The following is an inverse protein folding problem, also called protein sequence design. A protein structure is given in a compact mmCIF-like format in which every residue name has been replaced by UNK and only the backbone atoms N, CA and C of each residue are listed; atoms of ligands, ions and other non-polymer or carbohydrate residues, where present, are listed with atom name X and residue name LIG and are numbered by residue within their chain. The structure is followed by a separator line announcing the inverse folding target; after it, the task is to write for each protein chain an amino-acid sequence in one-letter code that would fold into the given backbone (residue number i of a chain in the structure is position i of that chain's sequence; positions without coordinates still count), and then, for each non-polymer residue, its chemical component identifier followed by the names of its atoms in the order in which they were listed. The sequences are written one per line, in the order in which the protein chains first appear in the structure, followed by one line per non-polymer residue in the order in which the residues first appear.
data_IF_749051762391
#
_entry.id   IF_749051762391
#
_cell.length_a   1.000
_cell.length_b   1.000
_cell.length_c   1.000
_cell.angle_alpha   90.00
_cell.angle_beta   90.00
_cell.angle_gamma   90.00
#
_symmetry.space_group_name_H-M   'P 1'
#
loop_
_entity.id
_entity.type
_entity.pdbx_description
1 polymer ?
#
# COMPACT_ATOMS: atom_id res chain seq x y z
N UNK A 1 68.09 -48.07 18.80
CA UNK A 1 67.34 -47.95 17.45
C UNK A 1 66.07 -47.39 18.12
N UNK A 2 66.07 -46.07 17.89
CA UNK A 2 64.84 -44.62 18.33
C UNK A 2 64.02 -44.48 17.15
N UNK A 3 62.56 -44.92 17.05
CA UNK A 3 61.63 -44.46 16.00
C UNK A 3 61.40 -43.16 16.48
N UNK A 4 61.18 -42.12 15.73
CA UNK A 4 60.84 -41.48 15.60
C UNK A 4 59.04 -41.24 14.92
N UNK A 5 58.09 -40.76 15.79
CA UNK A 5 56.70 -41.11 15.70
C UNK A 5 56.58 -39.34 14.83
N UNK A 6 56.02 -39.29 14.02
CA UNK A 6 55.91 -37.54 13.57
C UNK A 6 54.33 -37.69 13.72
N UNK A 7 53.66 -36.30 14.42
CA UNK A 7 52.28 -36.59 14.32
C UNK A 7 51.65 -35.84 12.93
N UNK A 8 50.73 -36.37 12.50
CA UNK A 8 50.28 -35.86 11.15
C UNK A 8 49.51 -34.50 12.07
N UNK A 9 49.73 -33.12 11.47
CA UNK A 9 49.07 -32.12 11.67
C UNK A 9 47.57 -32.11 10.41
N UNK A 10 46.17 -32.63 10.45
CA UNK A 10 45.03 -32.65 10.18
C UNK A 10 44.69 -31.08 9.88
N UNK A 11 45.06 -30.52 9.17
CA UNK A 11 44.24 -29.04 8.89
C UNK A 11 43.08 -28.93 8.51
N UNK A 12 42.09 -28.90 9.18
CA UNK A 12 40.67 -28.48 8.98
C UNK A 12 40.26 -26.96 8.05
N UNK A 13 40.06 -27.66 6.86
CA UNK A 13 39.65 -26.47 6.27
C UNK A 13 38.11 -25.90 6.65
N UNK A 14 37.87 -24.95 7.23
CA UNK A 14 36.61 -24.76 7.61
C UNK A 14 35.94 -23.97 6.59
N UNK A 15 35.00 -24.67 5.88
CA UNK A 15 34.27 -24.32 4.49
C UNK A 15 33.07 -22.87 5.19
N UNK A 16 33.34 -21.64 5.34
CA UNK A 16 32.31 -21.27 4.96
C UNK A 16 31.63 -20.90 3.90
N UNK A 17 30.10 -21.46 4.57
CA UNK A 17 29.09 -21.24 3.25
C UNK A 17 28.58 -20.05 3.57
N UNK A 18 28.33 -19.43 2.41
CA UNK A 18 28.10 -18.04 2.80
C UNK A 18 26.41 -18.35 1.64
N UNK A 19 25.92 -18.16 3.15
CA UNK A 19 24.41 -18.31 3.29
C UNK A 19 23.29 -17.27 2.50
N UNK A 20 22.76 -16.80 0.94
CA UNK A 20 22.38 -15.71 0.75
C UNK A 20 21.34 -15.57 1.43
N UNK A 21 21.15 -14.57 1.44
CA UNK A 21 20.40 -13.70 2.61
C UNK A 21 18.82 -13.63 1.78
N UNK A 22 18.01 -14.52 2.11
CA UNK A 22 16.74 -14.54 1.77
C UNK A 22 15.99 -13.50 1.51
N UNK A 23 16.36 -12.22 2.71
CA UNK A 23 16.17 -11.34 3.34
C UNK A 23 16.00 -10.36 2.13
N UNK A 24 16.85 -10.09 1.16
CA UNK A 24 16.64 -9.23 -0.22
C UNK A 24 16.11 -9.25 -0.96
N UNK A 25 15.73 -10.68 -1.52
CA UNK A 25 14.68 -11.27 -2.50
C UNK A 25 13.19 -10.59 -2.25
N UNK A 26 12.71 -11.25 -0.72
CA UNK A 26 11.43 -10.69 -0.21
C UNK A 26 11.37 -8.98 -0.65
N UNK A 27 12.24 -8.38 -0.17
CA UNK A 27 11.95 -6.99 -0.73
C UNK A 27 12.06 -6.33 -2.05
N UNK A 28 12.61 -7.16 -2.85
CA UNK A 28 12.29 -6.88 -4.64
C UNK A 28 11.05 -6.73 -4.92
N UNK A 29 10.43 -8.17 -4.39
CA UNK A 29 9.23 -8.53 -4.34
C UNK A 29 8.14 -8.14 -4.01
N UNK A 30 8.16 -7.77 -2.61
CA UNK A 30 6.93 -6.81 -2.16
C UNK A 30 6.79 -5.45 -2.62
N UNK A 31 7.53 -5.18 -3.04
CA UNK A 31 7.66 -3.48 -3.69
C UNK A 31 5.97 -3.30 -4.77
N UNK A 32 5.69 -4.43 -5.94
CA UNK A 32 4.30 -4.17 -6.64
C UNK A 32 3.36 -4.80 -5.69
N UNK A 33 3.74 -5.69 -5.26
CA UNK A 33 2.71 -6.38 -4.36
C UNK A 33 1.98 -5.67 -3.04
N UNK A 34 2.83 -4.56 -2.09
CA UNK A 34 2.61 -3.56 -1.30
C UNK A 34 2.05 -2.60 -2.02
N UNK A 35 2.39 -2.10 -3.15
CA UNK A 35 1.38 -0.88 -3.56
C UNK A 35 -0.09 -1.75 -3.94
N UNK A 36 0.11 -2.48 -4.76
CA UNK A 36 -1.50 -3.26 -5.07
C UNK A 36 -2.25 -3.30 -4.09
N UNK A 37 -2.04 -3.87 -2.83
CA UNK A 37 -2.35 -4.16 -1.43
C UNK A 37 -3.17 -2.72 -0.82
N UNK A 38 -2.04 -1.75 -0.97
CA UNK A 38 -2.51 -0.29 -0.40
C UNK A 38 -3.71 0.11 -0.91
N UNK A 39 -3.44 0.51 -2.42
CA UNK A 39 -4.80 0.75 -3.16
C UNK A 39 -6.19 -0.13 -2.78
N UNK A 40 -5.50 -1.37 -2.84
CA UNK A 40 -7.10 -2.18 -2.38
C UNK A 40 -7.72 -1.90 -0.89
N UNK A 41 -6.53 -1.61 0.06
CA UNK A 41 -7.22 -1.73 1.51
C UNK A 41 -7.79 0.01 1.25
N UNK A 42 -6.87 0.93 0.72
CA UNK A 42 -7.48 2.21 0.47
C UNK A 42 -8.65 2.48 0.00
N UNK A 43 -8.98 1.55 -0.99
CA UNK A 43 -10.31 1.82 -1.74
C UNK A 43 -11.51 1.00 -0.22
N UNK A 44 -11.30 0.05 -0.27
CA UNK A 44 -12.50 -0.63 0.87
C UNK A 44 -12.42 0.03 2.62
N UNK A 45 -11.12 0.96 2.58
CA UNK A 45 -11.71 1.63 3.72
C UNK A 45 -12.59 2.36 3.49
N UNK A 46 -12.43 3.47 2.28
CA UNK A 46 -13.34 4.66 2.18
C UNK A 46 -14.50 3.90 2.14
N UNK A 47 -14.95 2.51 0.96
CA UNK A 47 -16.45 2.23 0.78
C UNK A 47 -16.63 1.90 2.01
N UNK A 48 -16.06 1.30 3.13
CA UNK A 48 -16.71 1.07 4.22
C UNK A 48 -16.98 2.11 5.35
N UNK A 49 -16.10 3.25 5.10
CA UNK A 49 -16.36 4.45 6.33
C UNK A 49 -17.65 5.09 5.52
N UNK A 50 -17.98 5.14 4.54
CA UNK A 50 -19.12 6.07 3.69
C UNK A 50 -20.01 5.16 3.74
N UNK A 51 -20.54 3.94 4.16
CA UNK A 51 -21.44 2.89 4.07
C UNK A 51 -21.91 2.14 3.44
N UNK A 52 -20.43 1.44 3.05
CA UNK A 52 -20.52 0.68 2.14
C UNK A 52 -20.93 0.74 0.55
N UNK A 53 -20.42 -0.21 -0.34
CA UNK A 53 -21.11 -0.59 -1.83
C UNK A 53 -22.06 -0.08 -2.56
N UNK A 54 -23.30 -0.24 -1.62
CA UNK A 54 -24.29 0.26 -1.60
C UNK A 54 -24.95 1.33 -1.66
N UNK A 55 -24.00 2.19 -1.05
CA UNK A 55 -24.04 3.72 -0.87
C UNK A 55 -22.92 4.72 -1.48
N UNK A 56 -21.99 3.82 -1.44
CA UNK A 56 -20.76 5.06 -2.14
C UNK A 56 -19.66 3.98 -2.90
N UNK A 57 -19.19 4.72 -4.00
CA UNK A 57 -18.21 3.96 -5.12
C UNK A 57 -17.08 4.70 -4.88
N UNK A 58 -15.61 4.42 -4.82
CA UNK A 58 -14.80 5.05 -5.25
C UNK A 58 -14.70 5.90 -6.45
N UNK A 59 -14.09 6.67 -6.51
CA UNK A 59 -13.65 7.16 -7.51
C UNK A 59 -12.36 5.69 -8.93
N UNK A 60 -12.86 5.73 -10.07
CA UNK A 60 -12.26 4.88 -10.84
C UNK A 60 -11.12 4.67 -10.38
N UNK A 61 -9.96 5.68 -10.20
CA UNK A 61 -8.70 5.60 -10.33
C UNK A 61 -7.98 4.70 -9.14
N UNK A 62 -9.17 4.42 -8.08
CA UNK A 62 -9.06 3.68 -7.11
C UNK A 62 -9.25 1.56 -7.78
N UNK A 63 -9.72 1.37 -9.09
CA UNK A 63 -9.56 0.10 -8.92
C UNK A 63 -8.40 -0.22 -10.06
N UNK A 64 -7.62 0.66 -10.28
CA UNK A 64 -6.76 0.62 -11.31
C UNK A 64 -4.98 0.36 -10.74
N UNK A 65 -4.39 0.57 -11.08
CA UNK A 65 -2.73 0.14 -10.61
C UNK A 65 -1.93 0.85 -10.11
N UNK A 66 -1.29 1.13 -8.91
CA UNK A 66 -0.37 2.71 -8.91
C UNK A 66 0.35 3.33 -9.68
N UNK A 67 0.80 2.64 -10.81
CA UNK A 67 1.80 3.19 -11.71
C UNK A 67 1.32 4.95 -12.35
N UNK A 68 1.77 5.55 -12.39
CA UNK A 68 0.56 6.71 -12.64
C UNK A 68 -0.10 7.28 -12.82
N UNK A 69 -0.84 6.94 -11.24
CA UNK A 69 -2.24 7.09 -10.68
C UNK A 69 -2.51 8.35 -9.61
N UNK A 70 -3.22 8.98 -10.82
CA UNK A 70 -3.58 10.17 -10.16
C UNK A 70 -3.89 10.15 -8.96
N UNK A 71 -5.00 9.45 -7.99
CA UNK A 71 -5.10 9.21 -7.10
C UNK A 71 -4.19 8.99 -5.96
N UNK A 72 -3.00 7.96 -6.28
CA UNK A 72 -2.08 8.24 -5.39
C UNK A 72 -0.76 9.01 -5.29
N UNK A 73 -1.52 10.33 -4.16
CA UNK A 73 -0.79 11.40 -4.10
C UNK A 73 0.00 11.27 -2.94
N UNK A 74 0.73 10.41 -2.77
CA UNK A 74 2.34 10.07 -1.92
C UNK A 74 2.75 8.98 -1.87
N UNK A 75 4.59 8.75 -1.74
CA UNK A 75 4.20 7.25 -2.08
C UNK A 75 6.03 7.38 -1.54
N UNK A 76 6.18 7.44 -0.50
CA UNK A 76 7.45 7.64 0.59
C UNK A 76 7.69 6.27 1.43
N UNK A 77 8.88 6.62 2.45
CA UNK A 77 9.22 5.50 3.51
C UNK A 77 7.74 5.80 4.57
N UNK A 78 7.06 6.56 4.90
CA UNK A 78 5.84 6.80 5.63
C UNK A 78 4.69 6.12 4.80
N UNK A 79 4.59 5.65 3.53
CA UNK A 79 3.62 4.69 3.42
C UNK A 79 2.64 5.14 1.68
N UNK A 80 1.61 4.61 1.61
CA UNK A 80 1.12 5.53 0.66
C UNK A 80 -0.36 5.96 1.28
N UNK A 81 -0.08 7.72 0.18
CA UNK A 81 -0.95 8.50 0.65
C UNK A 81 -1.68 8.26 -0.68
N UNK A 82 -3.44 8.18 -0.34
CA UNK A 82 -4.29 8.15 -1.55
C UNK A 82 -5.34 9.21 -1.45
N UNK A 83 -5.70 9.97 -2.07
CA UNK A 83 -6.83 11.50 -2.34
C UNK A 83 -7.40 11.03 -3.60
N UNK A 84 -8.92 10.59 -3.18
CA UNK A 84 -9.63 10.37 -4.65
C UNK A 84 -11.14 10.54 -3.60
N UNK A 85 -12.06 11.13 -4.53
CA UNK A 85 -13.25 11.45 -4.56
C UNK A 85 -14.40 10.22 -4.44
N UNK A 86 -15.45 9.72 -3.99
CA UNK A 86 -16.35 9.59 -4.42
C UNK A 86 -17.81 9.80 -4.29
N UNK A 87 -18.88 8.95 -4.47
CA UNK A 87 -20.34 9.47 -4.68
C UNK A 87 -21.19 7.96 -4.76
N UNK A 88 -22.32 8.36 -5.24
CA UNK A 88 -23.35 7.41 -5.24
C UNK A 88 -23.04 6.31 -6.05
N UNK A 89 -23.30 4.79 -6.12
CA UNK A 89 -22.96 3.97 -7.05
C UNK A 89 -23.65 4.36 -8.78
N UNK A 90 -22.54 4.53 -9.41
CA UNK A 90 -22.74 4.72 -10.88
C UNK A 90 -22.41 6.39 -10.82
N UNK A 91 -21.98 7.00 -10.19
CA UNK A 91 -21.73 9.14 -9.98
C UNK A 91 -20.99 9.02 -11.54
N UNK A 92 -19.98 8.49 -11.41
CA UNK A 92 -19.09 8.58 -12.36
C UNK A 92 -19.50 8.78 -13.73
N UNK A 93 -19.95 7.74 -14.02
CA UNK A 93 -20.37 6.89 -15.47
C UNK A 93 -21.82 7.77 -15.53
N UNK A 94 -22.41 8.16 -14.73
CA UNK A 94 -23.70 9.35 -15.24
C UNK A 94 -23.11 10.39 -15.12
N UNK A 95 -22.17 11.27 -15.34
CA UNK A 95 -21.42 12.17 -14.68
C UNK A 95 -22.09 13.15 -13.31
N UNK A 96 -22.63 12.47 -12.80
CA UNK A 96 -23.21 12.89 -11.34
C UNK A 96 -21.37 13.71 -10.80
N UNK A 97 -21.73 14.88 -9.96
CA UNK A 97 -20.42 15.31 -9.15
C UNK A 97 -20.08 14.25 -7.81
N UNK A 98 -19.23 14.27 -7.27
CA UNK A 98 -18.87 13.83 -5.93
C UNK A 98 -19.25 13.94 -5.17
N UNK A 99 -19.74 13.11 -3.73
CA UNK A 99 -20.11 13.79 -2.80
C UNK A 99 -19.35 13.69 -1.74
N UNK A 100 -18.40 12.67 -1.84
CA UNK A 100 -17.22 12.49 -0.59
C UNK A 100 -15.52 12.64 -1.32
N UNK A 101 -14.57 13.56 -0.55
CA UNK A 101 -13.19 13.09 -0.56
C UNK A 101 -12.85 12.72 0.38
N UNK A 102 -11.85 11.18 0.34
CA UNK A 102 -10.94 10.61 0.67
C UNK A 102 -9.98 10.93 1.11
N UNK A 103 -9.19 10.90 2.27
CA UNK A 103 -7.42 10.96 1.76
C UNK A 103 -7.30 9.74 2.83
N UNK A 104 -6.64 8.88 2.66
CA UNK A 104 -6.58 7.27 3.23
C UNK A 104 -5.04 7.06 2.95
N UNK A 105 -3.96 6.91 4.16
CA UNK A 105 -2.70 6.80 4.52
C UNK A 105 -2.40 5.58 4.92
N UNK A 106 -1.67 4.42 3.86
CA UNK A 106 -1.63 3.17 4.18
C UNK A 106 0.18 2.87 4.30
N UNK A 107 0.30 2.11 5.15
CA UNK A 107 1.88 1.56 6.20
C UNK A 107 2.34 1.05 5.07
N UNK A 108 3.70 1.21 4.28
CA UNK A 108 4.37 0.53 3.40
C UNK A 108 4.30 -0.56 2.89
N UNK A 109 3.80 -1.75 3.90
CA UNK A 109 3.86 -2.57 3.58
C UNK A 109 2.89 -3.15 3.19
N UNK A 110 1.79 -1.99 2.77
CA UNK A 110 -0.02 -2.02 2.35
C UNK A 110 -0.90 -2.99 3.06
N UNK A 111 -0.26 -3.04 4.25
CA UNK A 111 -1.15 -3.84 5.17
C UNK A 111 -2.08 -3.48 5.95
N UNK A 112 -1.93 -1.97 6.76
CA UNK A 112 -2.53 -1.28 7.51
C UNK A 112 -3.38 0.47 7.15
N UNK A 113 -3.89 0.72 7.55
CA UNK A 113 -4.60 1.75 7.71
C UNK A 113 -3.75 2.46 8.70
N UNK A 114 -3.02 3.82 8.57
CA UNK A 114 -2.44 4.79 9.41
C UNK A 114 -3.20 5.52 9.73
N UNK A 115 -4.00 6.47 9.00
CA UNK A 115 -4.72 7.53 8.98
C UNK A 115 -6.06 7.44 7.91
N UNK A 116 -7.03 7.84 8.24
CA UNK A 116 -7.89 8.27 6.82
C UNK A 116 -9.00 9.41 7.51
N UNK A 117 -9.34 10.34 6.56
CA UNK A 117 -10.54 11.10 6.74
C UNK A 117 -11.41 11.44 5.42
N UNK A 118 -12.31 11.66 5.52
CA UNK A 118 -13.48 11.22 4.91
C UNK A 118 -14.11 12.51 4.63
N UNK A 119 -14.45 13.80 3.81
CA UNK A 119 -15.11 15.28 3.40
C UNK A 119 -16.29 15.17 3.19
N UNK A 120 -17.48 15.64 3.80
CA UNK A 120 -18.56 15.63 2.87
C UNK A 120 -18.26 17.06 1.53
N UNK A 121 -17.95 16.79 0.46
CA UNK A 121 -18.20 17.80 -0.52
C UNK A 121 -19.61 18.48 -0.75
N UNK A 122 -20.64 18.33 -0.72
CA UNK A 122 -22.21 18.52 -1.08
C UNK A 122 -22.71 19.67 -0.24
N UNK A 123 -22.15 19.85 1.07
CA UNK A 123 -22.04 21.06 2.11
C UNK A 123 -21.34 21.89 1.56
N UNK A 124 -19.99 21.97 0.67
CA UNK A 124 -19.47 23.38 0.36
C UNK A 124 -20.41 23.82 -0.48
N UNK A 125 -21.44 23.73 -1.43
CA UNK A 125 -22.35 24.76 -2.40
C UNK A 125 -23.09 25.06 -1.57
N UNK A 126 -23.75 25.44 -0.51
CA UNK A 126 -24.76 26.11 -0.24
C UNK A 126 -24.01 27.34 0.33
N UNK A 127 -24.61 28.71 -0.94
CA UNK A 127 -24.14 30.06 -0.39
C UNK A 127 -24.98 30.35 1.04
N UNK A 128 -24.26 31.06 1.88
CA UNK A 128 -24.48 31.74 3.24
C UNK A 128 -25.87 32.20 3.35
N UNK A 129 -26.98 31.77 3.79
CA UNK A 129 -27.87 32.24 3.87
C UNK A 129 -28.11 33.80 4.50
N UNK A 130 -29.04 34.43 3.44
CA UNK A 130 -29.12 35.98 3.88
C UNK A 130 -29.52 36.03 5.26
#
# INVERSE_FOLDING_TARGET
MKRLLLPLLSVGALAFACVPSQAQQESRELVPTASKRAINLARGTAAKSNGGLRLYHPARCMYGNTTNNPCLTKRDANGFEFRFPGGPPGWEVLGLPPTVQSIVLIAPNGRSVIAESHEDMSRGSLPPLP
#
